data_IF_197581367010
#
_entry.id   IF_197581367010
#
_cell.length_a   1.000
_cell.length_b   1.000
_cell.length_c   1.000
_cell.angle_alpha   90.00
_cell.angle_beta   90.00
_cell.angle_gamma   90.00
#
_symmetry.space_group_name_H-M   'P 1'
#
loop_
_entity.id
_entity.type
_entity.pdbx_description
1 polymer ?
#
# COMPACT_ATOMS: atom_id res chain seq x y z
N UNK A 1 2.43 9.95 -10.01
CA UNK A 1 1.28 9.59 -9.68
C UNK A 1 0.53 10.71 -10.18
N UNK A 2 -0.93 10.26 -10.72
CA UNK A 2 -1.75 11.40 -10.93
C UNK A 2 -2.89 11.31 -9.23
N UNK A 3 -4.22 11.90 -9.12
CA UNK A 3 -4.79 11.82 -8.25
C UNK A 3 -6.02 10.35 -8.66
N UNK A 4 -6.17 9.99 -7.36
CA UNK A 4 -6.63 8.28 -7.42
C UNK A 4 -8.63 8.67 -8.24
N UNK A 5 -8.92 7.52 -8.68
CA UNK A 5 -10.24 7.53 -9.48
C UNK A 5 -11.17 7.90 -7.90
N UNK A 6 -12.36 8.19 -8.20
CA UNK A 6 -13.36 9.43 -7.49
C UNK A 6 -13.37 10.54 -6.55
N UNK A 7 -11.68 10.71 -6.38
CA UNK A 7 -11.29 12.27 -5.90
C UNK A 7 -12.31 13.55 -7.00
N UNK A 8 -12.73 14.44 -5.82
CA UNK A 8 -13.19 15.80 -6.34
C UNK A 8 -12.22 16.48 -6.05
N UNK A 9 -11.80 17.60 -7.13
CA UNK A 9 -10.67 18.64 -7.00
C UNK A 9 -11.08 19.65 -7.60
N UNK A 10 -10.72 20.73 -7.70
CA UNK A 10 -11.45 22.22 -7.90
C UNK A 10 -9.78 23.07 -8.13
N UNK A 11 -9.91 23.85 -9.28
CA UNK A 11 -9.28 25.56 -9.05
C UNK A 11 -9.55 26.76 -9.21
N UNK A 12 -9.04 27.74 -9.07
CA UNK A 12 -9.62 28.88 -9.22
C UNK A 12 -11.52 29.31 -10.05
N UNK A 13 -10.75 28.02 -11.49
CA UNK A 13 -11.96 28.42 -12.13
C UNK A 13 -12.55 27.33 -12.38
N UNK A 14 -12.57 26.41 -12.61
CA UNK A 14 -13.03 24.67 -12.88
C UNK A 14 -13.53 23.59 -11.86
N UNK A 15 -14.32 22.84 -11.73
CA UNK A 15 -14.18 21.70 -11.13
C UNK A 15 -13.94 20.30 -11.84
N UNK A 16 -13.60 19.61 -11.25
CA UNK A 16 -13.16 18.10 -11.95
C UNK A 16 -13.05 17.00 -10.48
N UNK A 17 -13.81 15.65 -11.57
CA UNK A 17 -13.78 14.51 -10.95
C UNK A 17 -12.70 13.70 -11.72
N UNK A 18 -12.14 13.10 -11.15
CA UNK A 18 -10.70 11.51 -11.35
C UNK A 18 -11.98 10.53 -11.75
N UNK A 19 -12.26 10.07 -12.79
CA UNK A 19 -13.23 8.71 -13.54
C UNK A 19 -12.62 8.05 -14.44
N UNK A 20 -12.06 6.94 -14.58
CA UNK A 20 -11.30 5.78 -15.38
C UNK A 20 -10.34 6.52 -15.36
N UNK A 21 -9.20 6.81 -14.48
CA UNK A 21 -7.81 7.46 -14.23
C UNK A 21 -7.96 8.61 -15.24
N UNK A 22 -8.70 9.40 -15.80
CA UNK A 22 -8.79 10.71 -16.47
C UNK A 22 -9.30 11.67 -15.79
N UNK A 23 -8.74 13.01 -15.99
CA UNK A 23 -9.30 13.81 -15.42
C UNK A 23 -10.41 14.66 -16.20
N UNK A 24 -11.78 14.61 -15.52
CA UNK A 24 -12.90 15.47 -16.46
C UNK A 24 -13.23 16.49 -15.65
N UNK A 25 -13.56 17.18 -16.40
CA UNK A 25 -14.17 19.29 -16.38
C UNK A 25 -15.98 18.80 -15.88
N UNK A 26 -16.34 19.52 -14.95
CA UNK A 26 -17.75 19.56 -15.11
C UNK A 26 -17.95 21.50 -16.04
N UNK A 27 -19.01 21.08 -17.03
CA UNK A 27 -19.11 22.43 -17.83
C UNK A 27 -19.51 23.55 -16.70
N UNK A 28 -19.89 23.54 -16.00
CA UNK A 28 -20.09 24.50 -14.88
C UNK A 28 -20.92 24.35 -13.09
N UNK A 29 -20.49 24.94 -12.65
CA UNK A 29 -20.97 24.61 -11.05
C UNK A 29 -22.26 24.46 -11.35
N UNK A 30 -22.96 24.67 -12.07
CA UNK A 30 -24.94 24.76 -11.90
C UNK A 30 -25.05 23.13 -12.13
N UNK A 31 -23.99 22.22 -13.13
CA UNK A 31 -24.07 21.10 -13.23
C UNK A 31 -23.39 20.27 -12.11
N UNK A 32 -22.45 20.78 -11.30
CA UNK A 32 -22.04 20.26 -9.98
C UNK A 32 -22.84 20.16 -9.08
N UNK A 33 -24.09 21.16 -8.83
CA UNK A 33 -25.02 21.10 -7.96
C UNK A 33 -26.29 20.13 -8.52
N UNK A 34 -26.67 20.30 -9.81
CA UNK A 34 -27.52 19.42 -10.32
C UNK A 34 -27.18 18.10 -10.36
N UNK A 35 -26.31 17.80 -10.15
CA UNK A 35 -26.02 16.51 -10.00
C UNK A 35 -25.76 15.99 -8.46
N UNK A 36 -25.66 16.64 -7.69
CA UNK A 36 -25.92 16.91 -6.43
C UNK A 36 -24.47 16.75 -5.44
N UNK A 37 -23.71 16.92 -6.15
CA UNK A 37 -22.21 17.10 -5.70
C UNK A 37 -22.10 18.21 -4.31
N UNK A 38 -21.69 17.69 -3.32
CA UNK A 38 -21.50 19.39 -2.42
C UNK A 38 -19.94 19.88 -2.87
N UNK A 39 -19.93 21.67 -3.15
CA UNK A 39 -18.96 21.97 -3.39
C UNK A 39 -17.62 21.85 -2.90
N UNK A 40 -18.37 21.98 -0.97
CA UNK A 40 -17.13 21.72 -0.06
C UNK A 40 -16.84 20.25 -0.40
N UNK A 41 -17.20 19.44 -0.86
CA UNK A 41 -16.58 17.89 -0.83
C UNK A 41 -15.45 18.22 -2.32
N UNK A 42 -15.15 19.35 -2.77
CA UNK A 42 -14.09 18.97 -3.91
C UNK A 42 -12.78 19.89 -3.35
N UNK A 43 -11.78 19.43 -3.50
CA UNK A 43 -10.30 19.97 -2.75
C UNK A 43 -9.90 21.39 -3.97
N UNK A 44 -9.33 22.37 -3.32
CA UNK A 44 -8.69 23.10 -4.20
C UNK A 44 -7.07 22.67 -4.35
N UNK A 45 -7.04 22.65 -5.31
CA UNK A 45 -5.34 22.06 -5.46
C UNK A 45 -4.60 23.01 -6.96
N UNK A 46 -3.43 22.56 -7.20
CA UNK A 46 -2.45 23.84 -8.15
C UNK A 46 -3.08 22.80 -9.33
N UNK A 47 -3.17 24.04 -10.25
CA UNK A 47 -3.48 23.44 -11.89
C UNK A 47 -2.05 22.71 -12.30
N UNK A 48 -1.38 22.94 -12.44
CA UNK A 48 -0.09 21.98 -12.30
C UNK A 48 -0.22 20.33 -12.10
N UNK A 49 -0.80 20.15 -10.66
CA UNK A 49 -1.23 18.93 -10.64
C UNK A 49 -2.10 18.21 -11.17
N UNK A 50 -2.84 18.77 -11.75
CA UNK A 50 -3.74 18.23 -12.46
C UNK A 50 -3.51 17.90 -14.27
N UNK A 51 -2.31 18.64 -14.28
CA UNK A 51 -1.56 17.53 -15.60
C UNK A 51 -0.85 16.05 -15.43
N UNK A 52 -0.74 15.35 -14.18
CA UNK A 52 -0.85 13.80 -13.85
C UNK A 52 -2.10 13.13 -13.84
N UNK A 53 -3.09 13.28 -14.27
CA UNK A 53 -3.75 12.81 -14.62
C UNK A 53 -4.36 12.72 -16.19
N UNK A 54 -4.44 12.21 -17.53
CA UNK A 54 -5.08 12.21 -18.79
C UNK A 54 -6.35 13.38 -18.65
N UNK A 55 -6.07 14.27 -19.56
CA UNK A 55 -7.91 14.58 -19.77
C UNK A 55 -8.69 13.60 -20.28
N UNK A 56 -9.78 14.04 -19.82
CA UNK A 56 -10.87 13.03 -20.51
C UNK A 56 -11.93 14.19 -21.11
N UNK A 57 -13.05 13.56 -21.37
CA UNK A 57 -14.51 13.93 -21.75
C UNK A 57 -14.76 14.91 -21.00
N UNK A 58 -15.32 16.72 -21.06
CA UNK A 58 -15.99 17.87 -20.23
C UNK A 58 -17.26 16.73 -19.91
N UNK A 59 -17.70 16.82 -18.78
CA UNK A 59 -19.36 16.24 -18.29
C UNK A 59 -20.34 17.78 -18.85
N UNK A 60 -21.22 17.14 -19.50
CA UNK A 60 -21.88 18.35 -19.94
C UNK A 60 -23.27 18.10 -19.74
N UNK A 61 -23.81 17.07 -19.12
CA UNK A 61 -25.56 16.48 -19.05
C UNK A 61 -25.55 16.43 -17.26
N UNK A 62 -26.36 16.46 -16.44
CA UNK A 62 -26.71 15.94 -15.61
C UNK A 62 -27.44 14.77 -15.68
N UNK A 63 -27.84 14.29 -16.49
CA UNK A 63 -28.48 13.35 -17.24
C UNK A 63 -27.68 11.22 -16.67
N UNK A 64 -26.57 11.32 -16.44
CA UNK A 64 -25.67 10.93 -16.22
C UNK A 64 -24.45 10.93 -15.41
N UNK A 65 -24.65 9.87 -14.35
CA UNK A 65 -23.23 10.24 -13.29
C UNK A 65 -21.39 9.35 -14.26
N UNK A 66 -20.93 10.62 -14.09
CA UNK A 66 -19.56 9.79 -14.38
C UNK A 66 -19.28 8.82 -13.58
N UNK A 67 -18.25 7.88 -14.35
CA UNK A 67 -18.10 6.84 -13.69
C UNK A 67 -17.38 7.29 -12.40
N UNK A 68 -16.84 6.52 -11.55
CA UNK A 68 -16.47 6.83 -9.92
C UNK A 68 -17.03 8.02 -9.05
N UNK A 69 -18.17 8.52 -9.50
CA UNK A 69 -18.87 8.82 -8.55
C UNK A 69 -19.60 8.31 -7.40
N UNK A 70 -19.98 8.88 -6.07
CA UNK A 70 -19.88 8.24 -4.81
C UNK A 70 -21.24 8.47 -4.34
N UNK A 71 -21.87 7.06 -3.60
CA UNK A 71 -23.21 7.33 -3.17
C UNK A 71 -23.41 7.14 -1.53
N UNK A 72 -23.96 7.60 -1.30
CA UNK A 72 -24.40 7.15 0.41
C UNK A 72 -26.07 7.24 0.16
N UNK A 73 -26.46 5.82 0.53
CA UNK A 73 -28.24 5.23 0.64
C UNK A 73 -28.46 4.56 1.88
N UNK A 74 -29.35 5.36 2.77
CA UNK A 74 -29.56 4.87 3.94
C UNK A 74 -27.90 4.82 4.60
N UNK A 75 -27.25 3.63 5.09
CA UNK A 75 -26.47 3.51 6.35
C UNK A 75 -24.77 3.45 4.96
N UNK A 76 -25.18 3.23 3.72
CA UNK A 76 -24.45 2.16 2.83
C UNK A 76 -23.75 3.36 2.48
N UNK A 77 -22.67 2.93 1.31
CA UNK A 77 -22.15 3.52 0.52
C UNK A 77 -21.83 2.86 -0.78
N UNK A 78 -21.92 3.49 -1.97
CA UNK A 78 -21.74 2.46 -3.64
C UNK A 78 -21.09 3.94 -4.15
N UNK A 79 -20.52 2.94 -5.40
CA UNK A 79 -19.58 3.58 -6.31
C UNK A 79 -20.55 2.84 -7.54
N UNK A 80 -20.50 3.87 -8.85
CA UNK A 80 -21.01 3.24 -9.95
C UNK A 80 -19.90 3.40 -10.78
N UNK A 81 -19.88 2.39 -12.07
CA UNK A 81 -18.63 2.30 -13.05
C UNK A 81 -19.05 1.64 -14.17
N UNK A 82 -19.02 1.73 -15.12
CA UNK A 82 -19.44 1.32 -16.63
C UNK A 82 -21.15 1.58 -16.43
N UNK A 83 -21.60 2.08 -15.82
CA UNK A 83 -23.66 1.91 -15.31
C UNK A 83 -24.24 1.22 -14.41
N UNK A 84 -23.04 0.27 -14.25
CA UNK A 84 -23.18 -0.72 -12.74
C UNK A 84 -22.90 0.27 -11.66
N UNK A 85 -23.75 -0.07 -10.34
CA UNK A 85 -23.46 0.32 -8.48
C UNK A 85 -23.11 -0.75 -8.17
N UNK A 86 -22.38 -0.48 -7.44
CA UNK A 86 -21.42 -1.62 -6.62
C UNK A 86 -21.54 -1.26 -5.12
N UNK A 87 -21.98 -2.11 -4.54
CA UNK A 87 -22.21 -1.32 -2.74
C UNK A 87 -20.37 -1.49 -1.96
N UNK A 88 -20.26 -1.12 -1.40
CA UNK A 88 -18.95 -1.21 -0.43
C UNK A 88 -19.42 -1.91 0.31
N UNK A 89 -18.64 -3.07 1.05
CA UNK A 89 -18.66 -4.33 1.83
C UNK A 89 -19.00 -3.53 3.04
N UNK A 90 -18.25 -2.14 3.38
CA UNK A 90 -18.77 -1.80 4.93
C UNK A 90 -18.15 -0.07 4.64
N UNK A 91 -18.96 0.48 5.52
CA UNK A 91 -18.55 1.67 5.84
C UNK A 91 -16.95 2.06 6.04
N UNK A 92 -16.42 1.04 6.45
CA UNK A 92 -15.13 1.26 7.04
C UNK A 92 -13.62 0.99 5.56
N UNK A 93 -14.59 -0.41 4.60
CA UNK A 93 -13.71 -0.33 3.31
C UNK A 93 -14.17 1.17 2.60
N UNK A 94 -15.33 1.48 2.83
CA UNK A 94 -15.34 2.70 2.17
C UNK A 94 -14.22 3.92 2.54
N UNK A 95 -14.51 4.03 4.12
CA UNK A 95 -13.24 5.02 4.46
C UNK A 95 -12.02 5.32 4.32
N UNK A 96 -11.46 3.67 4.20
CA UNK A 96 -10.17 3.23 3.67
C UNK A 96 -9.32 4.23 2.07
N UNK A 97 -10.81 4.73 1.69
CA UNK A 97 -10.12 5.27 0.25
C UNK A 97 -10.84 6.46 0.33
N UNK A 98 -12.50 7.08 0.96
CA UNK A 98 -12.97 8.46 0.65
C UNK A 98 -13.00 8.64 1.70
N UNK A 99 -13.90 10.34 1.55
CA UNK A 99 -14.51 10.76 2.97
C UNK A 99 -15.94 11.32 2.72
N UNK A 100 -16.81 10.83 3.60
CA UNK A 100 -18.13 10.83 3.51
C UNK A 100 -18.83 11.96 2.82
N UNK A 101 -18.14 13.36 3.00
CA UNK A 101 -18.53 14.44 2.09
C UNK A 101 -18.33 14.49 0.48
N UNK A 102 -17.41 13.14 0.54
CA UNK A 102 -17.55 13.06 -1.58
C UNK A 102 -18.68 12.40 -1.65
N UNK A 103 -19.54 11.48 -1.12
CA UNK A 103 -20.78 10.85 -1.44
C UNK A 103 -21.69 11.39 -1.53
N UNK A 104 -22.68 11.49 -2.63
CA UNK A 104 -24.02 12.28 -3.12
C UNK A 104 -25.08 11.20 -2.52
N UNK A 105 -25.63 11.85 -1.29
CA UNK A 105 -26.55 11.48 -0.44
C UNK A 105 -28.14 11.27 -1.22
N UNK A 106 -28.60 9.84 -1.54
CA UNK A 106 -30.10 9.03 -2.12
C UNK A 106 -30.46 8.66 -1.22
N UNK A 107 -32.20 8.92 -1.66
CA UNK A 107 -33.11 7.78 -1.19
C UNK A 107 -32.87 6.26 -1.42
N UNK A 108 -33.56 5.61 -1.07
CA UNK A 108 -33.37 4.10 -1.72
C UNK A 108 -33.95 3.80 -3.14
N UNK A 109 -34.82 4.70 -3.61
CA UNK A 109 -35.41 4.47 -4.51
C UNK A 109 -34.26 4.73 -5.98
N UNK A 110 -33.23 5.77 -5.32
CA UNK A 110 -31.97 6.38 -6.58
C UNK A 110 -31.40 4.45 -7.11
N UNK A 111 -31.68 3.65 -6.69
CA UNK A 111 -30.66 2.00 -6.34
C UNK A 111 -31.74 1.48 -7.96
N UNK A 112 -32.91 1.87 -8.28
CA UNK A 112 -33.78 0.94 -8.90
C UNK A 112 -33.54 1.89 -9.81
N UNK A 113 -32.58 2.65 -10.23
CA UNK A 113 -32.52 3.45 -12.10
C UNK A 113 -31.16 2.57 -12.22
N UNK A 114 -30.34 1.56 -11.74
CA UNK A 114 -29.08 1.35 -11.91
C UNK A 114 -29.14 -0.51 -11.33
N UNK A 115 -28.66 -1.25 -12.81
CA UNK A 115 -28.08 -2.92 -12.26
C UNK A 115 -27.09 -2.53 -11.46
N UNK A 116 -27.78 -3.60 -10.36
CA UNK A 116 -26.66 -3.33 -8.82
C UNK A 116 -25.55 -4.71 -9.18
N UNK A 117 -24.45 -4.50 -9.27
CA UNK A 117 -23.37 -4.96 -8.74
C UNK A 117 -23.00 -6.28 -8.22
N UNK A 118 -23.45 -7.76 -8.47
CA UNK A 118 -23.22 -8.94 -7.22
C UNK A 118 -22.05 -8.77 -6.73
N UNK A 119 -20.81 -8.23 -7.09
CA UNK A 119 -19.45 -7.94 -6.52
C UNK A 119 -19.83 -6.60 -5.32
N UNK A 120 -19.12 -6.35 -4.25
CA UNK A 120 -19.06 -5.44 -3.28
C UNK A 120 -17.56 -5.05 -3.47
N UNK A 121 -17.97 -3.78 -3.31
CA UNK A 121 -16.00 -3.10 -3.18
C UNK A 121 -15.77 -3.16 -1.94
N UNK A 122 -13.72 -4.05 -2.08
CA UNK A 122 -13.32 -3.90 -0.42
C UNK A 122 -12.78 -2.93 0.04
N UNK A 123 -12.03 -3.03 0.91
CA UNK A 123 -10.67 -1.75 1.54
C UNK A 123 -9.91 -1.34 -0.07
N UNK A 124 -8.97 -0.24 0.76
CA UNK A 124 -8.14 0.48 -0.57
C UNK A 124 -7.09 -1.04 -0.55
N UNK A 125 -6.69 -0.90 -1.43
CA UNK A 125 -5.17 -1.96 -1.61
C UNK A 125 -3.84 -1.09 -0.99
N UNK A 126 -3.11 -1.71 -0.22
CA UNK A 126 -2.52 -1.90 0.64
C UNK A 126 -2.92 -1.67 2.28
N UNK A 127 -4.07 -1.75 2.04
CA UNK A 127 -4.84 -1.97 3.66
C UNK A 127 -4.22 -3.23 4.64
N UNK A 128 -4.24 -2.88 5.68
CA UNK A 128 -3.75 -3.98 6.83
C UNK A 128 -5.33 -4.07 7.45
N UNK A 129 -5.14 -5.78 7.29
CA UNK A 129 -6.64 -6.02 8.23
C UNK A 129 -6.52 -7.48 8.90
N UNK A 130 -7.04 -7.83 10.03
CA UNK A 130 -6.81 -8.79 11.04
C UNK A 130 -8.24 -9.86 10.96
N UNK A 131 -7.97 -10.59 11.27
CA UNK A 131 -9.05 -11.70 11.42
C UNK A 131 -8.78 -12.92 12.37
N UNK A 132 -8.99 -12.63 13.44
CA UNK A 132 -8.66 -13.09 14.77
C UNK A 132 -7.18 -12.90 15.26
N UNK A 133 -6.42 -13.86 14.91
CA UNK A 133 -4.89 -13.92 15.31
C UNK A 133 -4.12 -14.04 14.02
N UNK A 134 -4.85 -13.55 12.41
CA UNK A 134 -4.30 -13.67 11.68
C UNK A 134 -4.52 -12.35 10.78
N UNK A 135 -3.38 -11.94 10.07
CA UNK A 135 -3.07 -10.41 9.34
C UNK A 135 -2.88 -10.89 8.47
N UNK A 136 -3.50 -10.13 7.48
CA UNK A 136 -3.49 -10.17 5.97
C UNK A 136 -3.35 -8.89 5.05
N UNK A 137 -3.49 -8.74 3.98
CA UNK A 137 -2.94 -7.23 3.12
C UNK A 137 -3.82 -7.40 1.60
N UNK A 138 -4.68 -6.20 2.03
CA UNK A 138 -5.29 -6.02 0.67
C UNK A 138 -4.77 -5.55 -0.79
N UNK A 139 -4.88 -6.39 -1.80
CA UNK A 139 -3.98 -5.90 -2.59
C UNK A 139 -5.01 -6.57 -3.96
N UNK A 140 -5.03 -5.79 -5.06
CA UNK A 140 -5.64 -6.06 -6.68
C UNK A 140 -6.56 -6.75 -6.26
N UNK A 141 -7.97 -6.61 -5.31
CA UNK A 141 -8.94 -7.80 -4.90
C UNK A 141 -8.74 -8.97 -4.13
N UNK A 142 -7.32 -8.56 -3.96
CA UNK A 142 -6.86 -9.91 -3.35
C UNK A 142 -6.45 -9.81 -2.45
N UNK A 143 -6.88 -11.37 -1.07
CA UNK A 143 -6.10 -11.03 0.31
C UNK A 143 -5.17 -11.94 0.56
N UNK A 144 -3.52 -11.33 0.91
CA UNK A 144 -2.48 -12.29 1.41
C UNK A 144 -1.97 -12.40 2.80
N UNK A 145 -2.33 -13.34 3.15
CA UNK A 145 -2.44 -13.62 4.84
C UNK A 145 -0.89 -13.73 4.81
N UNK A 146 -0.61 -13.02 6.00
CA UNK A 146 0.58 -12.28 6.22
C UNK A 146 1.46 -13.81 7.00
N UNK A 147 2.28 -13.88 7.00
CA UNK A 147 3.00 -15.36 7.40
C UNK A 147 3.05 -16.03 8.95
N UNK A 148 3.82 -14.29 9.57
CA UNK A 148 4.08 -14.25 11.20
C UNK A 148 4.47 -12.62 11.38
N UNK A 149 4.54 -12.69 12.53
CA UNK A 149 4.93 -11.21 13.16
C UNK A 149 6.03 -11.05 12.79
N UNK A 150 7.18 -11.77 12.64
CA UNK A 150 8.44 -11.49 12.09
C UNK A 150 8.39 -10.75 10.88
N UNK A 151 7.96 -11.18 9.53
CA UNK A 151 7.22 -10.55 8.21
C UNK A 151 7.00 -9.24 8.49
N UNK A 152 5.22 -9.19 9.23
CA UNK A 152 5.12 -7.69 9.30
C UNK A 152 6.02 -6.75 9.85
N UNK A 153 6.56 -7.16 10.96
CA UNK A 153 7.95 -6.01 11.97
C UNK A 153 8.96 -5.78 10.46
N UNK A 154 9.31 -6.55 10.12
CA UNK A 154 10.32 -6.61 9.14
C UNK A 154 9.92 -6.12 7.76
N UNK A 155 8.80 -6.15 7.25
CA UNK A 155 8.33 -5.28 6.08
C UNK A 155 7.74 -3.59 6.47
N UNK A 156 7.95 -3.02 7.85
CA UNK A 156 7.74 -1.94 8.01
C UNK A 156 6.31 -1.56 8.30
N UNK A 157 5.35 -2.89 8.72
CA UNK A 157 3.56 -2.07 8.90
C UNK A 157 3.77 -2.20 10.23
N UNK A 158 2.63 -1.39 10.51
CA UNK A 158 2.28 -0.49 12.12
C UNK A 158 0.93 -1.23 12.49
N UNK A 159 1.10 -1.54 13.82
CA UNK A 159 -0.16 -2.37 14.13
C UNK A 159 -1.23 -1.24 14.25
N UNK A 160 -0.78 -0.19 14.44
CA UNK A 160 -1.63 0.67 15.06
C UNK A 160 -3.08 0.99 13.36
N UNK A 161 -2.41 0.51 12.04
CA UNK A 161 -2.86 0.50 11.15
C UNK A 161 -3.51 -0.65 10.95
N UNK A 162 -3.85 -1.54 11.48
CA UNK A 162 -4.51 -2.91 11.72
C UNK A 162 -5.83 -2.74 11.37
N UNK A 163 -6.82 -2.94 10.36
CA UNK A 163 -8.52 -2.53 10.78
C UNK A 163 -8.77 -4.33 11.07
N UNK A 164 -9.24 -4.60 12.31
CA UNK A 164 -9.94 -5.46 12.27
C UNK A 164 -11.35 -5.90 11.56
N UNK A 165 -11.22 -6.74 10.74
CA UNK A 165 -11.99 -7.20 9.95
C UNK A 165 -13.01 -8.47 10.45
N UNK A 166 -14.22 -8.93 9.99
CA UNK A 166 -15.09 -9.90 10.19
C UNK A 166 -14.91 -10.99 9.10
N UNK A 167 -15.68 -11.52 9.03
CA UNK A 167 -15.78 -12.76 8.09
C UNK A 167 -16.42 -12.96 6.44
N UNK A 168 -17.20 -12.00 7.17
CA UNK A 168 -17.97 -11.34 5.32
C UNK A 168 -17.20 -10.09 4.55
N UNK A 169 -16.40 -9.08 5.33
CA UNK A 169 -15.69 -8.66 4.59
C UNK A 169 -14.07 -9.39 4.50
N UNK A 170 -13.79 -10.52 5.30
CA UNK A 170 -12.80 -10.75 4.40
C UNK A 170 -13.15 -12.06 3.25
N UNK A 171 -14.07 -12.31 3.16
CA UNK A 171 -14.86 -13.29 2.32
C UNK A 171 -15.08 -12.67 0.65
N UNK A 172 -15.41 -11.60 0.62
CA UNK A 172 -15.13 -11.20 -1.02
C UNK A 172 -14.28 -10.99 -1.35
N UNK A 173 -12.77 -10.95 -0.83
CA UNK A 173 -11.77 -11.17 -2.03
C UNK A 173 -10.97 -12.71 -1.69
N UNK A 174 -10.74 -13.10 -3.27
CA UNK A 174 -9.99 -13.96 -3.98
C UNK A 174 -8.18 -14.13 -2.49
N UNK A 175 -8.81 -15.04 -2.04
CA UNK A 175 -7.22 -15.64 -1.09
C UNK A 175 -6.10 -16.58 -1.95
N UNK A 176 -4.48 -15.30 -1.42
CA UNK A 176 -3.87 -16.21 -2.34
C UNK A 176 -2.79 -16.69 -1.31
N UNK A 177 -1.24 -16.75 -1.75
CA UNK A 177 -0.38 -17.87 -0.98
C UNK A 177 0.19 -16.85 0.09
N UNK A 178 0.75 -17.52 1.59
CA UNK A 178 1.14 -16.67 2.10
C UNK A 178 2.17 -15.63 1.93
N UNK A 179 2.13 -14.21 2.13
CA UNK A 179 3.05 -13.09 2.77
C UNK A 179 3.60 -13.17 3.10
N UNK A 180 5.24 -13.28 2.55
CA UNK A 180 6.75 -14.41 3.04
C UNK A 180 7.38 -12.59 2.48
N UNK A 181 8.68 -12.39 3.99
CA UNK A 181 9.29 -11.71 3.89
C UNK A 181 10.71 -11.35 2.32
N UNK A 182 10.34 -12.19 1.36
CA UNK A 182 11.19 -12.26 0.34
C UNK A 182 10.17 -12.01 -0.78
N UNK A 183 9.29 -11.53 -0.40
CA UNK A 183 8.38 -10.82 -1.50
C UNK A 183 8.32 -9.14 -1.24
N UNK A 184 7.98 -8.71 -2.44
CA UNK A 184 7.96 -6.91 -2.76
C UNK A 184 6.72 -7.32 -1.84
N UNK A 185 6.71 -5.08 -1.23
CA UNK A 185 5.35 -4.42 -0.99
C UNK A 185 4.60 -4.81 -1.68
N UNK A 186 3.38 -5.32 -1.34
CA UNK A 186 1.95 -5.08 -2.03
C UNK A 186 1.57 -4.35 -2.64
N UNK A 187 0.66 -4.44 -3.61
CA UNK A 187 -0.06 -2.87 -4.19
C UNK A 187 -0.77 -2.19 -3.04
N UNK A 188 -0.99 -0.60 -3.72
CA UNK A 188 -1.55 0.01 -2.57
C UNK A 188 -0.36 0.63 -1.05
N UNK A 189 0.68 -0.49 -1.21
CA UNK A 189 1.78 0.15 0.12
C UNK A 189 2.18 1.48 -0.55
N UNK A 190 2.38 2.47 0.57
CA UNK A 190 2.94 3.54 0.32
C UNK A 190 4.07 3.83 0.87
N UNK A 191 5.49 4.14 0.11
CA UNK A 191 7.00 3.98 1.22
C UNK A 191 6.82 5.47 0.76
N UNK A 192 7.70 5.71 2.05
CA UNK A 192 8.40 7.04 2.51
C UNK A 192 9.78 7.25 3.11
N UNK A 193 10.97 7.57 1.63
CA UNK A 193 12.28 7.45 1.75
C UNK A 193 12.66 8.41 2.84
N UNK A 194 13.44 7.84 3.82
CA UNK A 194 13.67 8.37 5.12
C UNK A 194 14.62 9.84 4.68
N UNK A 195 15.53 9.60 3.71
CA UNK A 195 16.65 10.76 3.18
C UNK A 195 15.64 12.20 2.57
N UNK A 196 15.31 11.32 1.47
CA UNK A 196 14.97 12.23 0.62
C UNK A 196 13.27 13.14 0.76
N UNK A 197 12.71 12.31 1.99
CA UNK A 197 11.34 12.39 2.15
C UNK A 197 10.55 12.46 1.03
N UNK A 198 10.81 11.38 -0.19
CA UNK A 198 9.94 11.08 -1.56
C UNK A 198 8.92 10.02 -0.96
N UNK A 199 7.73 10.25 -1.15
CA UNK A 199 7.05 9.03 -0.89
C UNK A 199 6.47 8.13 -2.66
N UNK A 200 6.32 7.11 -2.45
CA UNK A 200 6.20 6.36 -4.38
C UNK A 200 4.86 5.56 -3.31
N UNK A 201 3.73 5.27 -4.15
CA UNK A 201 2.97 4.29 -4.10
C UNK A 201 3.04 2.78 -5.01
N UNK A 202 2.88 2.16 -4.67
CA UNK A 202 3.41 0.61 -5.42
C UNK A 202 2.25 0.07 -6.01
N UNK A 203 2.45 -0.12 -7.36
CA UNK A 203 1.09 0.08 -8.38
C UNK A 203 1.79 -1.04 -9.23
N UNK A 204 1.10 -2.65 -9.36
CA UNK A 204 1.56 -3.47 -10.44
C UNK A 204 3.13 -3.65 -10.20
N UNK A 205 3.71 -3.93 -8.83
CA UNK A 205 4.80 -4.35 -8.94
C UNK A 205 5.71 -3.06 -8.66
N UNK A 206 5.42 -2.14 -9.24
CA UNK A 206 6.03 -0.95 -9.68
C UNK A 206 6.12 0.52 -8.16
N UNK A 207 7.15 0.82 -8.41
CA UNK A 207 7.34 2.02 -7.28
C UNK A 207 6.81 3.79 -7.77
N UNK A 208 5.43 4.12 -7.92
CA UNK A 208 5.40 5.18 -8.49
C UNK A 208 5.64 6.30 -7.66
N UNK A 209 6.78 7.32 -8.30
CA UNK A 209 6.72 8.32 -7.40
C UNK A 209 5.70 9.45 -7.22
N UNK A 210 4.65 10.02 -6.08
CA UNK A 210 4.18 11.07 -5.98
C UNK A 210 4.71 12.56 -6.41
N UNK A 211 4.04 12.92 -7.12
CA UNK A 211 4.70 14.64 -7.35
C UNK A 211 3.85 16.14 -7.23
N UNK A 212 2.65 16.02 -6.47
CA UNK A 212 2.53 16.68 -5.33
C UNK A 212 1.69 16.58 -4.15
N UNK A 213 1.43 17.45 -3.18
CA UNK A 213 1.04 17.61 -1.94
C UNK A 213 -0.69 16.65 -2.11
N UNK A 214 -1.01 17.38 -3.17
CA UNK A 214 -3.24 17.14 -2.73
C UNK A 214 -2.99 15.87 -3.56
N UNK A 215 -2.20 15.35 -4.54
CA UNK A 215 -1.97 14.26 -5.20
C UNK A 215 -1.79 13.23 -3.75
N UNK A 216 -0.92 13.04 -3.28
CA UNK A 216 -0.65 12.24 -1.89
C UNK A 216 -1.75 11.96 -0.92
N UNK A 217 -2.24 13.77 -0.77
CA UNK A 217 -3.74 13.40 0.36
C UNK A 217 -4.75 12.84 -0.26
N UNK A 218 -4.84 12.28 -2.06
CA UNK A 218 -5.73 11.53 -2.43
C UNK A 218 -5.70 10.14 -1.86
N UNK A 219 -4.14 9.47 -1.45
CA UNK A 219 -4.24 8.19 -1.19
C UNK A 219 -3.75 8.34 0.12
N UNK A 220 -2.88 9.24 0.79
CA UNK A 220 -2.67 8.50 2.28
C UNK A 220 -3.65 8.79 3.09
N UNK A 221 -3.89 7.83 3.61
CA UNK A 221 -5.18 7.40 4.58
C UNK A 221 -4.46 7.14 6.30
N UNK A 222 -3.14 6.19 5.65
CA UNK A 222 -2.13 5.71 7.04
C UNK A 222 -0.68 6.32 6.82
N UNK A 223 -0.40 5.88 8.02
CA UNK A 223 1.60 6.17 7.85
C UNK A 223 1.99 5.15 6.80
N UNK A 224 2.75 6.25 5.84
CA UNK A 224 3.60 5.24 5.46
C UNK A 224 4.95 4.41 5.85
N UNK A 225 5.15 3.19 5.06
CA UNK A 225 6.21 2.44 5.11
C UNK A 225 7.00 3.26 5.03
N UNK A 226 8.23 3.25 6.24
CA UNK A 226 9.76 4.05 5.94
C UNK A 226 10.73 2.92 5.20
N UNK A 227 11.20 3.30 4.29
CA UNK A 227 12.49 2.80 3.29
C UNK A 227 13.41 3.77 3.19
N UNK A 228 14.52 3.21 2.78
CA UNK A 228 16.06 4.19 2.78
C UNK A 228 16.18 3.78 0.95
N UNK A 229 16.69 4.48 0.05
CA UNK A 229 16.78 4.25 -1.04
C UNK A 229 18.77 3.76 -0.59
N UNK A 230 19.12 4.73 0.11
CA UNK A 230 21.08 4.24 -0.48
C UNK A 230 20.71 2.87 0.53
N UNK A 231 20.26 2.15 1.24
CA UNK A 231 20.32 0.32 1.03
C UNK A 231 20.73 -0.36 0.12
N UNK A 232 19.65 0.26 -0.91
CA UNK A 232 20.54 -0.38 -2.49
C UNK A 232 21.40 -0.26 -3.40
N UNK A 233 22.16 0.98 -2.50
CA UNK A 233 23.58 1.33 -3.13
C UNK A 233 24.37 1.02 -2.15
N UNK A 234 24.29 0.75 -1.08
CA UNK A 234 25.48 0.02 -0.32
C UNK A 234 25.36 -1.28 -0.37
N UNK A 235 26.84 -1.75 -0.51
CA UNK A 235 27.08 -3.04 -1.29
C UNK A 235 28.31 -3.22 -0.33
N UNK A 236 28.77 -4.51 -0.03
CA UNK A 236 30.18 -4.85 0.49
C UNK A 236 30.04 -6.19 -0.06
N UNK A 237 31.15 -6.12 -0.39
CA UNK A 237 32.25 -7.24 -1.31
C UNK A 237 33.69 -7.97 -0.80
N UNK A 238 33.65 -9.36 -1.08
CA UNK A 238 35.11 -9.68 -0.31
C UNK A 238 35.03 -10.95 -1.50
N UNK A 239 36.61 -10.99 -1.73
CA UNK A 239 36.58 -12.33 -2.33
C UNK A 239 37.23 -13.81 -1.61
N UNK A 240 36.24 -14.91 -2.13
CA UNK A 240 36.40 -16.19 -1.58
C UNK A 240 37.78 -16.78 -1.58
N UNK A 241 38.08 -17.22 -0.55
CA UNK A 241 39.63 -17.64 -0.04
C UNK A 241 39.29 -19.25 0.30
N UNK A 242 40.32 -19.85 -0.46
CA UNK A 242 40.33 -21.42 0.13
C UNK A 242 41.08 -21.19 1.41
N UNK A 243 40.09 -22.53 2.13
CA UNK A 243 40.61 -22.66 3.62
C UNK A 243 42.02 -23.76 3.23
N UNK A 244 42.77 -23.06 4.31
CA UNK A 244 44.15 -23.80 4.61
C UNK A 244 43.74 -25.60 3.99
N UNK A 245 44.52 -26.19 3.35
CA UNK A 245 44.35 -28.04 3.75
C UNK A 245 43.32 -28.60 2.10
N UNK A 246 43.29 -29.48 2.19
CA UNK A 246 43.06 -30.43 1.34
C UNK A 246 41.28 -30.19 0.99
N UNK A 247 40.69 -29.48 1.45
CA UNK A 247 39.16 -29.33 1.97
C UNK A 247 38.73 -28.10 0.49
N UNK A 248 37.88 -28.75 0.03
CA UNK A 248 37.21 -27.75 -1.43
C UNK A 248 36.32 -26.98 -0.78
N UNK A 249 37.00 -25.73 0.68
CA UNK A 249 35.57 -25.14 1.23
C UNK A 249 36.45 -23.78 0.74
N UNK A 250 35.37 -22.96 1.05
CA UNK A 250 35.95 -21.71 0.72
C UNK A 250 35.56 -20.63 1.67
N UNK A 251 36.23 -19.75 2.24
CA UNK A 251 35.16 -18.54 2.84
C UNK A 251 35.75 -16.86 2.52
N UNK A 252 34.55 -16.25 3.22
CA UNK A 252 35.39 -14.92 3.42
C UNK A 252 34.22 -13.85 3.98
N UNK A 253 35.17 -12.95 4.81
CA UNK A 253 34.45 -12.13 6.00
C UNK A 253 34.32 -10.70 5.41
N UNK A 254 33.41 -10.52 5.78
CA UNK A 254 33.28 -9.01 5.07
C UNK A 254 32.42 -7.89 6.61
N UNK A 255 33.05 -7.08 6.55
CA UNK A 255 32.20 -5.93 7.67
C UNK A 255 30.70 -5.43 6.96
N UNK A 256 30.18 -5.29 8.54
CA UNK A 256 28.78 -5.06 8.27
C UNK A 256 28.41 -3.69 8.88
N UNK A 257 29.66 -2.57 9.01
CA UNK A 257 29.51 -1.76 9.60
C UNK A 257 28.48 -0.52 8.76
N UNK A 258 28.68 -0.36 8.00
CA UNK A 258 27.97 0.16 6.83
C UNK A 258 26.43 0.26 7.02
N UNK A 259 26.42 -1.20 7.33
CA UNK A 259 25.13 -1.56 6.98
C UNK A 259 24.09 -1.46 8.55
N UNK A 260 25.13 -1.08 9.36
CA UNK A 260 24.36 -0.79 10.76
C UNK A 260 22.58 -0.16 10.68
N UNK A 261 23.21 1.26 9.77
CA UNK A 261 21.81 2.07 10.39
C UNK A 261 20.87 2.00 8.60
N UNK A 262 21.36 1.20 8.17
CA UNK A 262 20.08 1.07 7.49
C UNK A 262 18.57 0.42 7.64
N UNK A 263 17.55 1.10 7.81
CA UNK A 263 16.30 0.89 7.74
C UNK A 263 16.19 -0.80 7.19
N UNK A 264 15.73 -1.69 7.25
CA UNK A 264 15.05 -3.11 7.03
C UNK A 264 15.55 -3.97 7.64
N UNK A 265 15.16 -5.23 7.04
CA UNK A 265 16.04 -6.76 8.15
C UNK A 265 16.29 -7.91 6.77
N UNK A 266 16.51 -7.44 5.52
CA UNK A 266 16.61 -7.96 3.95
C UNK A 266 18.48 -7.50 4.03
N UNK A 267 18.58 -8.83 3.56
CA UNK A 267 19.89 -8.92 2.47
C UNK A 267 20.42 -9.32 1.77
N UNK A 268 20.62 -9.11 0.52
CA UNK A 268 20.77 -9.70 -0.59
C UNK A 268 21.94 -10.45 -0.52
N UNK A 269 22.71 -11.65 -1.01
CA UNK A 269 23.84 -12.18 -1.38
C UNK A 269 24.05 -12.34 -2.62
N UNK A 270 25.13 -11.99 -3.44
CA UNK A 270 25.34 -12.02 -4.39
C UNK A 270 26.86 -13.02 -4.86
N UNK A 271 27.08 -13.65 -5.65
CA UNK A 271 28.20 -14.55 -5.42
C UNK A 271 28.48 -14.48 -7.04
N UNK A 272 29.61 -14.18 -7.55
CA UNK A 272 30.44 -13.91 -8.58
C UNK A 272 31.61 -14.77 -9.12
N UNK A 273 31.31 -15.51 -10.30
CA UNK A 273 32.42 -16.54 -10.39
C UNK A 273 32.66 -16.64 -11.77
N UNK A 274 34.15 -16.42 -12.12
CA UNK A 274 34.70 -16.32 -13.77
C UNK A 274 34.84 -17.78 -14.32
N UNK A 275 34.19 -19.27 -13.49
CA UNK A 275 34.03 -20.20 -13.97
C UNK A 275 33.25 -20.91 -13.41
N UNK A 276 32.71 -22.06 -14.00
CA UNK A 276 31.49 -22.72 -13.84
C UNK A 276 32.01 -23.65 -12.16
N UNK A 277 31.23 -23.15 -11.56
CA UNK A 277 31.11 -23.71 -10.00
C UNK A 277 29.79 -24.70 -9.48
N UNK A 278 30.22 -25.67 -9.06
CA UNK A 278 28.95 -26.37 -8.54
C UNK A 278 28.82 -26.38 -7.04
N UNK A 279 28.28 -25.81 -6.23
CA UNK A 279 28.15 -25.60 -5.18
C UNK A 279 26.92 -26.38 -4.64
N UNK A 280 27.45 -26.73 -3.52
CA UNK A 280 27.19 -28.29 -2.44
C UNK A 280 26.76 -27.44 -1.82
N UNK A 281 26.83 -26.43 -0.83
CA UNK A 281 26.08 -26.16 0.03
C UNK A 281 26.33 -24.31 0.66
N UNK A 282 25.66 -23.19 0.66
CA UNK A 282 26.28 -22.09 1.03
C UNK A 282 25.59 -22.23 2.79
N UNK A 283 26.58 -21.38 3.59
CA UNK A 283 26.83 -21.12 5.10
C UNK A 283 26.95 -19.65 5.14
N UNK A 284 25.89 -18.77 5.35
CA UNK A 284 25.94 -17.00 6.57
C UNK A 284 25.64 -17.25 7.46
N UNK A 285 26.47 -16.59 7.81
CA UNK A 285 26.33 -16.73 9.13
C UNK A 285 26.91 -14.62 9.59
N UNK A 286 26.09 -13.91 10.40
CA UNK A 286 25.91 -12.91 10.93
C UNK A 286 26.91 -13.03 12.28
N UNK A 287 27.72 -12.41 12.49
CA UNK A 287 28.34 -12.52 13.81
C UNK A 287 28.92 -10.98 14.41
N UNK A 288 28.21 -11.23 15.71
CA UNK A 288 28.04 -10.47 16.26
C UNK A 288 29.29 -9.93 17.15
N UNK A 289 30.00 -8.92 17.42
CA UNK A 289 31.42 -9.36 18.79
C UNK A 289 30.71 -9.23 20.13
N UNK A 290 31.31 -9.73 20.88
CA UNK A 290 31.33 -10.00 22.29
C UNK A 290 31.33 -8.99 23.30
N UNK A 291 30.58 -8.44 23.18
CA UNK A 291 30.83 -7.54 24.09
C UNK A 291 28.77 -7.00 25.02
N UNK A 292 29.51 -6.07 26.41
CA UNK A 292 28.44 -6.77 27.52
C UNK A 292 26.75 -6.20 26.58
N UNK A 293 27.20 -4.80 25.91
CA UNK A 293 25.71 -3.95 25.08
C UNK A 293 25.31 -5.68 24.38
N UNK A 294 26.13 -6.25 23.08
CA UNK A 294 25.46 -6.95 22.51
C UNK A 294 24.76 -7.90 23.10
N UNK A 295 24.92 -8.81 24.64
CA UNK A 295 24.69 -9.87 25.31
C UNK A 295 23.12 -9.05 26.27
N UNK A 296 23.26 -7.87 26.48
CA UNK A 296 22.33 -7.20 27.12
C UNK A 296 21.09 -7.46 25.91
N UNK A 297 21.49 -7.03 24.88
CA UNK A 297 20.55 -6.83 23.87
C UNK A 297 19.47 -8.51 23.45
N UNK A 298 21.00 -9.27 23.06
CA UNK A 298 20.59 -10.88 23.03
C UNK A 298 19.11 -11.21 24.18
N UNK A 299 19.83 -10.69 25.38
CA UNK A 299 18.64 -11.51 26.46
C UNK A 299 17.22 -10.16 26.54
N UNK A 300 17.38 -9.34 26.13
CA UNK A 300 16.43 -8.24 26.10
C UNK A 300 15.46 -9.00 25.03
N UNK A 301 15.86 -9.70 23.73
CA UNK A 301 15.37 -10.39 22.33
C UNK A 301 14.87 -11.55 23.13
N UNK A 302 15.41 -12.52 23.91
CA UNK A 302 15.00 -13.86 24.35
C UNK A 302 13.71 -13.21 25.53
N UNK A 303 13.94 -12.53 26.25
CA UNK A 303 12.54 -12.51 27.04
C UNK A 303 11.59 -11.82 25.93
N UNK A 304 11.57 -10.36 25.20
CA UNK A 304 10.11 -10.30 24.08
C UNK A 304 9.89 -11.66 23.45
N UNK A 305 10.77 -12.55 23.51
CA UNK A 305 10.50 -14.25 22.37
C UNK A 305 9.85 -15.16 23.28
N UNK A 306 10.24 -14.88 24.42
CA UNK A 306 9.49 -15.70 25.68
C UNK A 306 8.34 -14.57 26.11
N UNK A 307 7.86 -13.75 25.95
CA UNK A 307 6.61 -12.96 26.31
C UNK A 307 5.93 -13.10 25.25
N UNK A 308 6.20 -13.36 23.50
CA UNK A 308 5.05 -13.10 22.94
C UNK A 308 4.88 -14.91 22.67
N UNK A 309 5.56 -15.51 22.88
CA UNK A 309 5.12 -16.88 23.11
C UNK A 309 4.02 -17.34 24.18
N UNK A 310 4.10 -16.90 25.35
CA UNK A 310 3.66 -17.74 26.52
C UNK A 310 2.45 -16.59 27.30
N UNK A 311 2.62 -15.03 26.75
CA UNK A 311 1.86 -14.42 27.37
C UNK A 311 0.62 -13.80 26.03
N UNK A 312 0.42 -14.70 24.85
CA UNK A 312 -0.16 -14.58 23.90
C UNK A 312 -1.24 -15.67 23.96
N UNK A 313 -1.56 -16.26 24.96
CA UNK A 313 -2.62 -17.56 24.74
C UNK A 313 -3.66 -16.94 25.81
#
# INVERSE_FOLDING_TARGET
MGFKDGSLVKNSKNYYIISNSKLREFSSLQLVKDLGYDEDSFKEVFSDELKYNKEGDIITSSDIYPDDSLFKVGDDYYQIKNQKISKFVSRRAFSTQYEPKQAIEKGPEFLENFEISEDFIGFADGTLLSLGLSGFIVSQGKILPINNVTTFESMGFNWDDVISANGEEIGIYEKTKLFTIDQPHPDGVILSDKEMGKLYYVQNGERREFTGPNIINSYLKKDPVLVEEKGLRITNQCELKKKIGFSKKYDCVMPIESMKDIIGNDYQFVLNSDSDIKINEINIMFKRNATLENLRLALSDIKKKIIINYIGE
#
